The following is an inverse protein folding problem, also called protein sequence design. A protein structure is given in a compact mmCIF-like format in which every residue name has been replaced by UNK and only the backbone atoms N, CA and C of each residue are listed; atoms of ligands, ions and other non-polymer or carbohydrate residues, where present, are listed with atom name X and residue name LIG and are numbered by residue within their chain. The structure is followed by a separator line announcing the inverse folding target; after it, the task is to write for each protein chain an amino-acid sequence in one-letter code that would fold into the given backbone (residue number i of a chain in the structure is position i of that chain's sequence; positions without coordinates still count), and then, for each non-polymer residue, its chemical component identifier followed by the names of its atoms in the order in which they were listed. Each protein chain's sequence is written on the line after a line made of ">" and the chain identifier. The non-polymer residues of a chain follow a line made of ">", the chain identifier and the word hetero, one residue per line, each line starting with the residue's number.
data_IF_051100217669
#
_entry.id   IF_051100217669
#
_cell.length_a   1.000
_cell.length_b   1.000
_cell.length_c   1.000
_cell.angle_alpha   90.00
_cell.angle_beta   90.00
_cell.angle_gamma   90.00
#
_symmetry.space_group_name_H-M   'P 1'
#
loop_
_entity.id
_entity.type
_entity.pdbx_description
1 polymer ?
#
# COMPACT_ATOMS: atom_id res chain seq x y z
N UNK A 1 15.15 -29.21 33.14
CA UNK A 1 16.12 -28.23 32.64
C UNK A 1 15.37 -27.67 31.43
N UNK A 2 14.22 -26.97 31.42
CA UNK A 2 13.74 -26.04 30.73
C UNK A 2 14.74 -25.50 29.41
N UNK A 3 14.42 -25.75 28.21
CA UNK A 3 14.60 -24.74 27.44
C UNK A 3 13.82 -24.77 26.47
N UNK A 4 12.42 -23.61 26.82
CA UNK A 4 12.00 -22.67 26.09
C UNK A 4 12.73 -21.53 25.40
N UNK A 5 12.25 -21.83 23.78
CA UNK A 5 12.55 -20.65 22.98
C UNK A 5 11.64 -20.23 22.27
N UNK A 6 11.06 -19.34 22.78
CA UNK A 6 10.06 -18.36 22.26
C UNK A 6 10.25 -17.28 20.91
N UNK A 7 10.48 -17.76 20.16
CA UNK A 7 11.04 -16.74 18.89
C UNK A 7 9.58 -15.95 18.09
N UNK A 8 9.45 -14.56 19.11
CA UNK A 8 9.10 -13.41 18.54
C UNK A 8 8.40 -13.42 17.32
N UNK A 9 7.50 -13.28 17.61
CA UNK A 9 6.00 -12.79 17.39
C UNK A 9 6.68 -10.62 16.18
N UNK A 10 6.48 -11.31 14.98
CA UNK A 10 6.77 -9.93 14.58
C UNK A 10 6.10 -9.65 13.48
N UNK A 11 4.30 -8.96 14.34
CA UNK A 11 3.53 -8.48 12.72
C UNK A 11 3.99 -7.78 12.21
N UNK A 12 4.07 -7.87 10.84
CA UNK A 12 4.18 -6.96 9.78
C UNK A 12 2.88 -7.34 8.79
N UNK A 13 1.98 -7.36 9.12
CA UNK A 13 1.19 -7.15 8.30
C UNK A 13 0.91 -6.35 7.22
N UNK A 14 1.61 -6.91 6.19
CA UNK A 14 1.54 -5.73 4.97
C UNK A 14 0.46 -5.98 4.52
N UNK A 15 -0.48 -5.01 4.70
CA UNK A 15 -2.14 -5.49 4.06
C UNK A 15 -1.50 -5.42 2.72
N UNK A 16 -1.96 -6.48 2.24
CA UNK A 16 -1.34 -6.60 0.62
C UNK A 16 -2.24 -6.02 0.02
N UNK A 17 -1.96 -4.67 -0.63
CA UNK A 17 -2.80 -3.67 -1.42
C UNK A 17 -2.89 -3.83 -2.70
N UNK A 18 -4.05 -4.57 -3.26
CA UNK A 18 -4.24 -5.04 -4.78
C UNK A 18 -4.60 -3.71 -5.15
N UNK A 19 -3.48 -2.93 -5.83
CA UNK A 19 -3.28 -2.27 -6.99
C UNK A 19 -3.60 -2.73 -8.18
N UNK A 20 -4.68 -1.74 -9.07
CA UNK A 20 -4.85 -2.37 -10.23
C UNK A 20 -4.52 -1.01 -11.11
N UNK A 21 -4.53 -1.39 -12.53
CA UNK A 21 -4.21 -0.66 -13.53
C UNK A 21 -5.68 -0.04 -13.50
N UNK A 22 -5.89 1.24 -13.75
CA UNK A 22 -6.81 2.57 -13.54
C UNK A 22 -7.52 2.46 -12.64
N UNK A 23 -6.86 2.32 -11.43
CA UNK A 23 -7.16 3.21 -10.20
C UNK A 23 -6.54 4.19 -9.95
N UNK A 24 -7.57 5.13 -9.43
CA UNK A 24 -7.43 6.82 -8.85
C UNK A 24 -7.52 6.79 -7.62
N UNK A 25 -6.40 7.52 -7.25
CA UNK A 25 -5.93 7.89 -5.83
C UNK A 25 -5.55 9.21 -5.89
N UNK A 26 -6.42 9.90 -4.59
CA UNK A 26 -6.84 10.86 -4.00
C UNK A 26 -5.93 11.42 -2.55
N UNK A 27 -5.49 12.61 -2.73
CA UNK A 27 -4.45 13.19 -1.61
C UNK A 27 -6.19 13.77 -0.52
N UNK A 28 -6.51 13.05 0.58
CA UNK A 28 -7.70 13.89 1.37
C UNK A 28 -7.20 15.26 1.90
N UNK A 29 -5.59 15.60 1.73
CA UNK A 29 -5.58 17.18 2.54
C UNK A 29 -5.32 17.98 1.27
N UNK A 30 -4.65 17.83 -0.02
CA UNK A 30 -4.74 18.86 -1.44
C UNK A 30 -5.75 18.55 -2.08
N UNK A 31 -6.27 17.26 -2.40
CA UNK A 31 -6.96 17.47 -3.42
C UNK A 31 -6.39 16.70 -4.41
N UNK A 32 -5.31 17.12 -5.02
CA UNK A 32 -4.41 16.03 -5.58
C UNK A 32 -4.86 14.42 -6.01
N UNK A 33 -4.73 14.36 -6.94
CA UNK A 33 -5.00 13.36 -8.22
C UNK A 33 -4.26 12.80 -8.92
N UNK A 34 -4.48 11.07 -8.87
CA UNK A 34 -3.30 10.53 -9.41
C UNK A 34 -4.09 9.21 -10.19
N UNK A 35 -3.79 8.84 -11.38
CA UNK A 35 -4.05 7.73 -12.11
C UNK A 35 -3.18 6.55 -12.17
N UNK A 36 -3.16 5.72 -11.64
CA UNK A 36 -2.44 4.21 -12.15
C UNK A 36 -2.47 3.14 -13.16
N UNK A 37 -1.47 3.92 -14.30
CA UNK A 37 -1.48 3.71 -15.84
C UNK A 37 -1.56 2.12 -16.05
N UNK A 38 -0.42 1.52 -14.96
CA UNK A 38 0.07 0.31 -15.50
C UNK A 38 0.43 -0.04 -13.97
N UNK A 39 0.43 -1.55 -13.27
CA UNK A 39 0.70 -1.86 -12.03
C UNK A 39 2.30 -2.56 -12.99
N UNK A 40 3.53 -2.10 -12.27
CA UNK A 40 4.45 -2.76 -12.78
C UNK A 40 4.93 -4.15 -12.70
N UNK A 41 5.85 -5.14 -13.07
CA UNK A 41 5.82 -6.10 -12.87
C UNK A 41 5.67 -6.61 -11.70
N UNK A 42 4.84 -7.49 -11.18
CA UNK A 42 4.53 -8.34 -10.14
C UNK A 42 5.65 -8.66 -9.40
N UNK A 43 6.29 -9.15 -10.12
CA UNK A 43 7.96 -9.99 -9.33
C UNK A 43 8.52 -9.30 -8.85
N UNK A 44 8.73 -7.67 -9.83
CA UNK A 44 9.51 -6.40 -9.48
C UNK A 44 8.84 -5.61 -8.33
N UNK A 45 7.71 -5.65 -8.33
CA UNK A 45 6.91 -5.15 -7.48
C UNK A 45 6.68 -5.58 -5.83
N UNK A 46 6.96 -6.89 -5.14
CA UNK A 46 7.25 -7.53 -4.20
C UNK A 46 6.67 -6.33 -2.40
N UNK A 47 6.05 -5.38 -2.14
CA UNK A 47 5.88 -4.53 -1.66
C UNK A 47 5.77 -3.22 -2.04
N UNK A 48 4.64 -3.15 -3.43
CA UNK A 48 4.06 -1.73 -3.70
C UNK A 48 3.69 -1.34 -2.36
N UNK A 49 3.77 0.38 -2.24
CA UNK A 49 2.96 0.84 -0.96
C UNK A 49 2.46 1.94 -1.92
N UNK A 50 1.16 2.18 -0.73
CA UNK A 50 0.57 3.36 -0.86
C UNK A 50 1.31 4.98 -1.97
N UNK A 51 1.02 5.37 -2.39
CA UNK A 51 1.37 6.75 -2.90
C UNK A 51 1.31 7.86 -2.14
N UNK A 52 2.68 9.01 -1.88
CA UNK A 52 2.34 10.09 -0.72
C UNK A 52 2.18 11.12 -1.87
N UNK A 53 1.53 12.06 -1.16
CA UNK A 53 1.09 13.33 -2.14
C UNK A 53 2.50 13.89 -1.36
N UNK A 54 2.72 15.53 -2.29
CA UNK A 54 3.97 15.97 -2.27
C UNK A 54 3.69 16.96 -0.65
N UNK A 55 2.65 16.93 -0.66
CA UNK A 55 2.67 17.56 0.95
C UNK A 55 2.47 16.58 2.18
N UNK A 56 3.23 15.23 1.68
CA UNK A 56 3.15 14.50 2.69
C UNK A 56 2.68 13.09 3.73
N UNK A 57 1.28 13.81 2.66
CA UNK A 57 -0.03 12.96 3.04
C UNK A 57 -0.27 11.71 2.10
N UNK A 58 -0.42 10.55 2.83
CA UNK A 58 -0.60 9.08 1.91
C UNK A 58 -1.92 9.37 1.14
N UNK A 59 -2.26 8.84 -0.06
CA UNK A 59 -3.00 8.73 -0.86
C UNK A 59 -4.17 7.75 -0.57
N UNK A 60 -5.23 8.06 -0.82
CA UNK A 60 -6.09 6.89 -0.50
C UNK A 60 -7.09 6.50 -2.07
N UNK A 61 -7.61 5.46 -2.47
CA UNK A 61 -8.60 5.38 -3.41
C UNK A 61 -9.88 6.26 -3.01
N UNK A 62 -9.87 7.19 -4.44
CA UNK A 62 -10.85 7.72 -5.18
C UNK A 62 -12.43 6.79 -4.25
N UNK A 63 -12.36 5.74 -5.13
CA UNK A 63 -13.47 5.04 -4.91
C UNK A 63 -13.14 3.53 -4.35
N UNK A 64 -14.24 3.47 -3.52
CA UNK A 64 -14.27 1.87 -2.71
C UNK A 64 -14.74 0.89 -3.50
N UNK A 65 -14.23 0.04 -3.95
CA UNK A 65 -13.94 -1.22 -4.85
C UNK A 65 -15.24 -2.01 -4.45
N UNK A 66 -16.63 -2.04 -5.06
CA UNK A 66 -17.79 -2.67 -4.72
C UNK A 66 -17.54 -4.47 -5.19
#
# INVERSE_FOLDING_TARGET
>A
MDHSTQDMNSGGATEHIDMRDGDDFVCPNCACEIMLKHHGDRSKMAGMQMFVCCCGTPMEFEHPRV
#
